data_IF_109674316931
#
_entry.id   IF_109674316931
#
_cell.length_a   1.000
_cell.length_b   1.000
_cell.length_c   1.000
_cell.angle_alpha   90.00
_cell.angle_beta   90.00
_cell.angle_gamma   90.00
#
_symmetry.space_group_name_H-M   'P 1'
#
loop_
_entity.id
_entity.type
_entity.pdbx_description
1 polymer ?
#
# COMPACT_ATOMS: atom_id res chain seq x y z
N UNK A 1 -1.17 -2.01 1.02
CA UNK A 1 -0.32 -1.53 0.46
C UNK A 1 -0.07 -0.37 0.02
N UNK A 2 0.86 0.20 -0.65
CA UNK A 2 0.95 1.91 -0.19
C UNK A 2 2.10 2.30 0.36
N UNK A 3 2.10 3.57 0.86
CA UNK A 3 1.98 4.09 2.33
C UNK A 3 2.69 3.31 3.70
N UNK A 4 2.84 2.53 4.08
CA UNK A 4 3.09 1.78 5.68
C UNK A 4 2.49 2.77 6.51
N UNK A 5 1.22 2.25 7.49
CA UNK A 5 1.28 3.29 8.66
C UNK A 5 0.71 4.67 7.94
N UNK A 6 0.47 5.22 6.76
CA UNK A 6 0.06 6.47 6.81
C UNK A 6 -1.40 6.52 7.30
N UNK A 7 -2.11 6.16 7.17
CA UNK A 7 -3.53 6.20 7.58
C UNK A 7 -3.29 6.55 8.84
N UNK A 8 -2.88 5.70 10.03
CA UNK A 8 -2.68 5.95 11.25
C UNK A 8 -1.81 7.11 11.48
N UNK A 9 -0.98 7.71 10.69
CA UNK A 9 -0.51 8.77 11.51
C UNK A 9 -0.92 10.20 10.95
N UNK A 10 -1.66 9.89 9.67
CA UNK A 10 -2.80 11.29 9.39
C UNK A 10 -4.04 11.50 10.14
N UNK A 11 -4.47 10.00 10.49
CA UNK A 11 -5.43 10.44 12.06
C UNK A 11 -4.87 10.44 13.15
N UNK A 12 -4.07 10.37 13.41
CA UNK A 12 -3.68 10.84 14.81
C UNK A 12 -2.73 12.26 14.18
N UNK A 13 -2.28 13.23 13.61
CA UNK A 13 -1.93 14.20 13.09
C UNK A 13 -3.19 15.35 12.87
N UNK A 14 -4.02 14.74 12.40
CA UNK A 14 -5.01 15.42 12.23
C UNK A 14 -6.71 14.58 12.57
N UNK A 15 -6.84 14.83 13.66
CA UNK A 15 -7.94 13.89 14.28
C UNK A 15 -9.50 14.19 14.02
N UNK A 16 -9.89 15.01 13.34
CA UNK A 16 -11.40 15.13 12.94
C UNK A 16 -11.32 14.65 11.86
N UNK A 17 -10.77 13.46 10.92
CA UNK A 17 -10.57 13.81 9.79
C UNK A 17 -11.89 12.54 9.89
N UNK A 18 -12.02 11.38 10.72
CA UNK A 18 -12.79 10.02 10.31
C UNK A 18 -13.82 10.45 11.52
N UNK A 19 -14.97 9.99 11.01
CA UNK A 19 -15.98 9.66 11.98
C UNK A 19 -16.67 8.25 12.09
N UNK A 20 -17.31 7.52 12.91
CA UNK A 20 -17.70 6.30 13.24
C UNK A 20 -19.38 6.27 12.54
N UNK A 21 -19.44 5.46 11.23
CA UNK A 21 -20.62 5.22 10.77
C UNK A 21 -21.35 4.79 12.19
N UNK A 22 -22.73 4.74 11.97
CA UNK A 22 -23.49 4.75 12.22
C UNK A 22 -25.36 5.41 11.23
N UNK A 23 -25.92 4.60 11.55
CA UNK A 23 -27.28 4.60 10.74
C UNK A 23 -28.07 6.38 10.12
N UNK A 24 -27.51 6.75 11.24
CA UNK A 24 -28.28 8.48 11.36
C UNK A 24 -27.48 9.69 10.61
N UNK A 25 -26.44 9.52 10.75
CA UNK A 25 -25.06 10.26 10.89
C UNK A 25 -24.52 10.16 9.34
N UNK A 26 -24.79 9.62 8.21
CA UNK A 26 -23.93 9.67 6.89
C UNK A 26 -24.66 10.49 6.01
N UNK A 27 -23.67 11.62 5.22
CA UNK A 27 -23.92 11.97 4.78
C UNK A 27 -24.70 11.31 2.75
N UNK A 28 -25.58 12.36 2.59
CA UNK A 28 -25.62 11.23 1.35
C UNK A 28 -25.02 11.91 -0.09
N UNK A 29 -24.71 10.50 -0.54
CA UNK A 29 -23.62 10.17 -1.63
C UNK A 29 -24.29 10.20 -3.13
N UNK A 30 -23.74 10.63 -4.21
CA UNK A 30 -24.14 10.29 -5.10
C UNK A 30 -23.87 9.48 -5.75
N UNK A 31 -22.65 8.82 -5.87
CA UNK A 31 -21.63 8.09 -6.13
C UNK A 31 -20.76 7.35 -5.37
N UNK A 32 -20.64 5.90 -5.48
CA UNK A 32 -20.21 5.02 -4.72
C UNK A 32 -19.40 3.80 -5.24
N UNK A 33 -18.06 4.10 -4.79
CA UNK A 33 -16.99 3.36 -5.92
C UNK A 33 -16.28 2.07 -4.91
N UNK A 34 -16.34 0.86 -5.28
CA UNK A 34 -15.79 -0.18 -4.60
C UNK A 34 -14.57 -0.50 -4.87
N UNK A 35 -13.45 -0.46 -4.43
CA UNK A 35 -12.34 -1.36 -4.33
C UNK A 35 -12.18 -2.97 -3.96
N UNK A 36 -12.65 -3.69 -5.14
CA UNK A 36 -12.96 -5.48 -4.48
C UNK A 36 -12.02 -6.02 -4.21
N UNK A 37 -10.63 -5.31 -4.58
CA UNK A 37 -9.44 -6.62 -4.01
C UNK A 37 -9.59 -6.83 -2.66
N UNK A 38 -9.82 -5.88 -1.69
CA UNK A 38 -9.84 -6.16 -0.06
C UNK A 38 -10.95 -6.94 0.35
N UNK A 39 -12.05 -6.69 -0.33
CA UNK A 39 -13.14 -7.43 0.17
C UNK A 39 -13.41 -8.87 -0.69
N UNK A 40 -12.34 -9.03 -1.54
CA UNK A 40 -12.25 -10.66 -2.35
C UNK A 40 -11.57 -11.20 -1.28
N UNK A 41 -10.19 -10.39 -0.86
CA UNK A 41 -8.98 -10.95 -0.15
C UNK A 41 -9.49 -11.11 1.74
N UNK A 42 -10.90 -10.54 2.24
CA UNK A 42 -11.08 -10.52 3.04
C UNK A 42 -12.47 -11.98 3.68
N UNK A 43 -12.65 -12.15 2.41
CA UNK A 43 -14.06 -13.12 2.53
C UNK A 43 -13.32 -14.27 1.67
N UNK A 44 -12.09 -14.78 1.44
CA UNK A 44 -11.41 -16.14 0.86
C UNK A 44 -10.55 -16.62 2.14
N UNK A 45 -9.67 -15.50 3.02
CA UNK A 45 -8.74 -16.02 3.74
C UNK A 45 -8.44 -14.74 4.86
N UNK A 46 -9.47 -14.60 6.08
CA UNK A 46 -9.49 -13.67 6.75
C UNK A 46 -8.39 -13.96 7.72
N UNK A 47 -7.70 -14.96 8.05
CA UNK A 47 -6.65 -14.98 8.92
C UNK A 47 -5.79 -16.15 7.90
N UNK A 48 -4.39 -15.16 7.68
CA UNK A 48 -3.31 -15.87 6.94
C UNK A 48 -2.69 -17.17 7.36
N UNK A 49 -2.71 -16.67 9.03
CA UNK A 49 -2.06 -17.39 9.99
C UNK A 49 -2.72 -19.12 9.89
N UNK A 50 -4.04 -18.88 10.00
CA UNK A 50 -4.63 -20.24 10.26
C UNK A 50 -5.20 -21.15 9.07
N UNK A 51 -4.33 -22.47 9.22
CA UNK A 51 -3.93 -23.41 8.18
C UNK A 51 -4.98 -24.34 8.40
N UNK A 52 -5.81 -24.29 9.22
CA UNK A 52 -6.62 -25.31 9.36
C UNK A 52 -8.23 -24.77 8.61
N UNK A 53 -8.27 -23.19 8.48
CA UNK A 53 -9.36 -22.75 7.86
C UNK A 53 -9.87 -23.65 6.37
N UNK A 54 -10.73 -23.82 5.90
CA UNK A 54 -11.57 -24.46 4.72
C UNK A 54 -12.91 -23.68 4.56
N UNK A 55 -12.95 -23.28 3.29
CA UNK A 55 -13.96 -22.10 2.73
C UNK A 55 -14.46 -22.99 1.91
N UNK A 56 -15.70 -23.12 1.19
CA UNK A 56 -16.15 -23.60 -0.42
C UNK A 56 -16.47 -22.30 -1.23
N UNK A 57 -16.36 -22.17 -2.39
CA UNK A 57 -16.38 -20.73 -3.06
C UNK A 57 -17.38 -20.56 -3.42
N UNK A 58 -18.97 -21.36 -3.33
CA UNK A 58 -19.93 -21.09 -2.55
C UNK A 58 -20.33 -19.79 -1.56
N UNK A 59 -19.39 -20.34 -0.43
CA UNK A 59 -19.47 -19.74 0.53
C UNK A 59 -18.81 -18.27 0.31
N UNK A 60 -17.50 -18.13 -0.37
CA UNK A 60 -16.95 -17.37 -0.13
C UNK A 60 -18.02 -16.01 -1.23
N UNK A 61 -18.43 -16.41 -2.39
CA UNK A 61 -19.23 -15.36 -3.32
C UNK A 61 -20.77 -15.07 -2.19
N UNK A 62 -21.13 -16.15 -1.48
CA UNK A 62 -22.40 -15.45 -1.01
C UNK A 62 -21.53 -14.32 0.27
N UNK A 63 -20.82 -14.48 0.97
CA UNK A 63 -19.88 -13.86 1.57
C UNK A 63 -19.63 -12.25 1.15
N UNK A 64 -19.04 -12.69 0.01
CA UNK A 64 -18.50 -11.51 -1.22
C UNK A 64 -19.76 -10.70 -1.52
N UNK A 65 -20.73 -11.37 -1.83
CA UNK A 65 -22.12 -10.44 -1.89
C UNK A 65 -23.22 -9.81 -0.98
N UNK A 66 -22.64 -10.62 0.39
CA UNK A 66 -23.57 -9.99 1.56
C UNK A 66 -22.24 -8.72 2.05
N UNK A 67 -20.92 -8.82 1.41
CA UNK A 67 -20.49 -7.21 2.10
C UNK A 67 -20.58 -6.18 0.51
N UNK A 68 -20.80 -6.22 -0.28
CA UNK A 68 -21.32 -5.29 -1.38
C UNK A 68 -22.75 -4.77 -1.06
N UNK A 69 -23.34 -5.78 -0.62
CA UNK A 69 -25.03 -5.39 -0.15
C UNK A 69 -24.87 -4.39 0.75
N UNK A 70 -24.40 -4.82 1.79
CA UNK A 70 -23.90 -3.83 2.99
C UNK A 70 -23.61 -2.57 2.87
N UNK A 71 -22.37 -2.80 2.22
CA UNK A 71 -21.85 -1.21 1.97
C UNK A 71 -22.80 -0.76 0.96
N UNK A 72 -23.49 -1.21 0.18
CA UNK A 72 -24.15 -0.58 -0.53
C UNK A 72 -25.32 0.09 0.53
N UNK A 73 -26.35 -0.55 1.10
CA UNK A 73 -27.30 -0.06 2.32
C UNK A 73 -26.70 1.08 3.01
N UNK A 74 -25.10 0.75 3.49
CA UNK A 74 -24.62 1.95 4.73
C UNK A 74 -24.88 3.43 3.77
N UNK A 75 -24.43 3.37 2.49
CA UNK A 75 -23.98 4.63 1.49
C UNK A 75 -25.47 5.07 0.62
N UNK A 76 -26.05 4.25 0.15
CA UNK A 76 -27.29 4.44 -0.41
C UNK A 76 -26.87 5.39 -1.68
N UNK A 77 -26.55 4.78 -2.68
CA UNK A 77 -25.71 6.52 -3.69
C UNK A 77 -27.15 6.70 -4.34
N UNK A 78 -26.91 8.15 -5.16
CA UNK A 78 -28.02 8.69 -5.43
C UNK A 78 -27.90 8.40 -7.34
N UNK A 79 -26.87 8.55 -7.64
CA UNK A 79 -26.33 8.35 -9.19
C UNK A 79 -25.72 7.27 -9.75
N UNK A 80 -24.24 7.10 -9.30
CA UNK A 80 -23.38 5.67 -9.63
C UNK A 80 -23.32 5.08 -8.53
N UNK A 81 -23.16 3.77 -8.60
CA UNK A 81 -22.66 2.44 -8.22
C UNK A 81 -21.71 1.98 -9.03
N UNK A 82 -20.58 1.77 -8.56
CA UNK A 82 -19.06 1.33 -9.51
C UNK A 82 -18.54 0.18 -8.55
N UNK A 83 -18.08 -0.85 -9.50
CA UNK A 83 -17.24 -1.53 -8.79
C UNK A 83 -16.16 -2.00 -9.67
N UNK A 84 -14.84 -1.98 -8.74
CA UNK A 84 -14.13 -2.65 -9.46
C UNK A 84 -13.16 -3.39 -9.12
N UNK A 85 -12.81 -4.45 -9.79
CA UNK A 85 -11.60 -5.60 -9.58
C UNK A 85 -10.70 -5.08 -10.53
N UNK A 86 -9.51 -5.77 -9.68
CA UNK A 86 -7.90 -5.76 -10.87
C UNK A 86 -7.85 -6.76 -11.94
N UNK A 87 -8.03 -5.92 -13.00
CA UNK A 87 -7.07 -6.33 -14.01
C UNK A 87 -5.95 -6.61 -14.58
N UNK A 88 -5.40 -7.29 -15.44
CA UNK A 88 -4.28 -6.75 -15.84
C UNK A 88 -3.34 -5.29 -15.59
N UNK A 89 -2.45 -5.83 -14.48
CA UNK A 89 -1.81 -4.57 -13.54
C UNK A 89 -0.42 -4.27 -15.00
N UNK A 90 0.09 -2.83 -14.59
CA UNK A 90 1.23 -2.46 -15.63
C UNK A 90 2.87 -2.90 -15.42
N UNK A 91 3.45 -3.55 -15.92
CA UNK A 91 5.09 -3.83 -15.55
C UNK A 91 5.59 -3.45 -14.18
N UNK A 92 5.43 -2.21 -14.00
CA UNK A 92 5.71 -1.27 -12.75
C UNK A 92 5.61 -2.20 -11.11
N UNK A 93 4.07 -2.87 -11.49
CA UNK A 93 3.57 -3.60 -10.54
C UNK A 93 3.68 -4.58 -10.14
N UNK A 94 4.15 -5.55 -11.42
CA UNK A 94 4.37 -6.55 -11.83
C UNK A 94 5.16 -7.48 -11.03
N UNK A 95 6.43 -6.68 -10.39
CA UNK A 95 7.73 -7.09 -9.81
C UNK A 95 7.10 -7.20 -8.59
N UNK A 96 6.69 -6.20 -8.07
CA UNK A 96 5.61 -6.19 -6.61
C UNK A 96 5.15 -7.37 -6.39
N UNK A 97 3.83 -7.33 -7.28
CA UNK A 97 2.71 -8.76 -7.45
C UNK A 97 3.60 -9.87 -6.87
N UNK A 98 4.36 -10.10 -7.65
CA UNK A 98 5.18 -11.39 -7.99
C UNK A 98 5.84 -12.03 -6.81
N UNK A 99 6.71 -10.84 -6.31
CA UNK A 99 7.25 -11.26 -5.17
C UNK A 99 6.15 -11.27 -3.66
N UNK A 100 5.09 -10.38 -3.84
CA UNK A 100 3.80 -10.85 -3.18
C UNK A 100 3.66 -12.75 -2.76
N UNK A 101 3.26 -12.80 -4.53
CA UNK A 101 2.72 -14.06 -4.24
C UNK A 101 3.63 -14.94 -4.15
N UNK A 102 5.27 -14.54 -4.39
CA UNK A 102 5.83 -16.19 -4.03
C UNK A 102 5.73 -15.65 -2.34
N UNK A 103 5.71 -14.95 -1.50
CA UNK A 103 5.98 -14.62 -0.09
C UNK A 103 4.87 -15.85 0.59
N UNK A 104 3.57 -15.11 -0.47
CA UNK A 104 2.44 -15.91 0.35
C UNK A 104 2.25 -17.38 -0.10
N UNK A 105 3.26 -17.81 -1.07
CA UNK A 105 3.26 -19.63 -1.14
C UNK A 105 4.08 -19.78 0.00
N UNK A 106 5.08 -19.18 0.13
CA UNK A 106 6.48 -19.87 0.88
C UNK A 106 6.09 -20.22 2.26
N UNK A 107 5.50 -18.91 3.01
CA UNK A 107 4.68 -18.84 3.92
C UNK A 107 3.57 -19.84 4.44
N UNK A 108 2.92 -20.67 3.25
CA UNK A 108 1.75 -21.01 3.78
C UNK A 108 2.32 -22.63 3.67
N UNK A 109 3.53 -22.62 2.70
CA UNK A 109 4.47 -24.10 3.36
C UNK A 109 5.27 -24.07 4.18
N UNK A 110 6.15 -22.88 4.86
CA UNK A 110 6.36 -23.43 6.09
C UNK A 110 5.33 -23.31 7.29
N UNK A 111 4.23 -23.15 7.12
CA UNK A 111 3.45 -22.85 8.18
C UNK A 111 2.90 -24.02 8.35
N UNK A 112 2.34 -25.07 7.12
CA UNK A 112 2.22 -26.16 6.50
C UNK A 112 3.41 -27.04 7.58
N UNK A 113 4.84 -27.29 7.53
CA UNK A 113 5.66 -27.94 7.83
C UNK A 113 6.10 -27.70 9.36
N UNK A 114 6.07 -26.70 9.40
CA UNK A 114 5.59 -26.17 11.52
C UNK A 114 4.72 -27.07 12.17
N UNK A 115 3.07 -27.21 11.87
CA UNK A 115 2.27 -27.22 11.82
C UNK A 115 2.58 -28.65 11.99
N UNK A 116 2.94 -29.77 10.82
CA UNK A 116 3.15 -31.04 10.67
C UNK A 116 4.26 -31.89 11.86
N UNK A 117 5.30 -30.67 12.09
CA UNK A 117 6.39 -30.92 13.36
C UNK A 117 5.95 -30.64 14.61
N UNK A 118 4.99 -30.12 14.66
CA UNK A 118 3.91 -30.13 16.36
C UNK A 118 3.16 -30.98 16.37
N UNK A 119 2.60 -32.02 15.09
CA UNK A 119 1.87 -32.90 15.04
C UNK A 119 0.07 -32.19 15.13
N UNK A 120 0.57 -31.49 14.91
CA UNK A 120 -1.50 -30.74 14.29
C UNK A 120 -2.12 -31.03 13.21
N UNK A 121 -3.25 -31.42 13.74
CA UNK A 121 -4.37 -32.05 12.63
C UNK A 121 -4.68 -30.92 11.81
N UNK A 122 -3.88 -31.42 10.42
CA UNK A 122 -4.50 -30.56 9.10
C UNK A 122 -5.68 -31.45 8.49
N UNK A 123 -6.30 -30.40 8.04
CA UNK A 123 -7.64 -31.29 7.65
C UNK A 123 -7.57 -31.79 6.24
N UNK A 124 -8.05 -32.62 5.49
CA UNK A 124 -7.73 -33.28 4.42
C UNK A 124 -8.09 -32.30 3.15
N UNK A 125 -9.17 -31.59 3.72
CA UNK A 125 -9.77 -30.59 2.69
C UNK A 125 -8.24 -29.93 1.82
N UNK A 126 -8.77 -29.33 0.62
CA UNK A 126 -7.42 -28.23 0.08
C UNK A 126 -7.91 -26.87 0.31
N UNK A 127 -6.84 -26.20 1.21
CA UNK A 127 -6.74 -25.02 1.38
C UNK A 127 -7.30 -24.30 0.06
N UNK A 128 -7.66 -23.08 0.11
CA UNK A 128 -8.15 -22.29 -0.64
C UNK A 128 -6.56 -21.51 -1.35
N UNK A 129 -6.23 -21.61 -2.37
CA UNK A 129 -4.89 -20.72 -2.74
C UNK A 129 -5.36 -18.88 -3.04
N UNK A 130 -4.50 -18.25 -2.05
CA UNK A 130 -4.74 -16.74 -2.47
C UNK A 130 -4.49 -16.28 -3.79
N UNK A 131 -3.61 -16.98 -4.48
CA UNK A 131 -2.77 -16.85 -5.57
C UNK A 131 -3.73 -16.69 -6.71
N UNK A 132 -4.91 -17.30 -6.54
CA UNK A 132 -5.67 -17.04 -7.69
C UNK A 132 -6.81 -16.53 -7.64
N UNK A 133 -6.97 -15.39 -7.06
CA UNK A 133 -6.88 -14.04 -6.99
C UNK A 133 -6.05 -13.12 -7.93
N UNK A 134 -6.15 -13.71 -9.19
CA UNK A 134 -5.46 -13.33 -10.05
C UNK A 134 -6.39 -13.14 -11.54
N UNK A 135 -5.98 -11.78 -12.16
CA UNK A 135 -6.57 -12.27 -13.88
C UNK A 135 -6.61 -12.94 -14.45
N UNK A 136 -7.29 -14.14 -15.17
CA UNK A 136 -7.23 -14.89 -15.83
C UNK A 136 -7.29 -16.32 -15.28
N UNK A 137 -6.96 -16.52 -14.08
CA UNK A 137 -7.40 -17.43 -13.40
C UNK A 137 -9.08 -18.22 -13.21
N UNK A 138 -9.30 -19.53 -13.39
CA UNK A 138 -10.31 -20.00 -13.57
C UNK A 138 -11.71 -19.45 -11.83
N UNK A 139 -11.12 -19.03 -10.92
CA UNK A 139 -11.80 -18.52 -10.07
C UNK A 139 -12.59 -17.03 -10.35
N UNK A 140 -11.03 -16.38 -11.03
CA UNK A 140 -11.71 -14.89 -11.53
C UNK A 140 -12.94 -15.02 -12.20
N UNK A 141 -12.83 -15.72 -13.13
CA UNK A 141 -13.69 -15.46 -14.29
C UNK A 141 -15.41 -16.50 -13.91
N UNK A 142 -15.02 -17.27 -12.33
CA UNK A 142 -16.55 -17.99 -12.38
C UNK A 142 -16.53 -16.73 -11.30
N UNK A 143 -16.02 -15.94 -10.44
CA UNK A 143 -16.75 -15.06 -9.62
C UNK A 143 -17.17 -13.44 -10.42
N UNK A 144 -16.50 -13.69 -11.48
CA UNK A 144 -17.33 -12.26 -12.68
C UNK A 144 -18.41 -13.02 -13.47
N UNK A 145 -18.49 -13.88 -13.46
CA UNK A 145 -20.02 -14.36 -14.07
C UNK A 145 -20.94 -14.22 -12.83
N UNK A 146 -20.74 -14.88 -11.29
CA UNK A 146 -21.56 -14.61 -10.44
C UNK A 146 -21.80 -13.61 -10.13
N UNK A 147 -20.95 -12.19 -9.73
CA UNK A 147 -21.12 -10.92 -10.08
C UNK A 147 -22.37 -10.26 -10.42
N UNK A 148 -22.06 -10.74 -11.88
CA UNK A 148 -23.07 -10.03 -13.49
C UNK A 148 -24.14 -10.59 -12.89
N UNK A 149 -24.52 -12.07 -12.20
CA UNK A 149 -26.22 -12.31 -12.09
C UNK A 149 -26.07 -11.94 -11.05
N UNK A 150 -24.90 -11.94 -9.81
CA UNK A 150 -25.79 -11.27 -8.59
C UNK A 150 -26.03 -9.61 -8.78
N UNK A 151 -25.51 -8.88 -9.68
CA UNK A 151 -26.13 -7.33 -9.83
C UNK A 151 -27.21 -7.38 -10.44
N UNK A 152 -27.55 -8.85 -11.84
CA UNK A 152 -28.96 -8.74 -12.52
C UNK A 152 -29.99 -8.79 -11.64
N UNK A 153 -29.69 -9.78 -10.84
CA UNK A 153 -30.78 -9.97 -9.48
C UNK A 153 -30.97 -8.80 -8.85
N UNK A 154 -30.31 -7.99 -7.74
CA UNK A 154 -30.60 -6.92 -7.65
C UNK A 154 -31.54 -6.33 -8.26
N UNK A 155 -30.55 -5.23 -9.32
CA UNK A 155 -31.34 -4.56 -10.29
C UNK A 155 -32.64 -4.94 -10.13
N UNK A 156 -33.36 -6.42 -10.20
CA UNK A 156 -34.35 -6.58 -10.60
C UNK A 156 -35.55 -7.05 -9.34
N UNK A 157 -34.88 -7.13 -8.51
CA UNK A 157 -35.44 -7.70 -6.81
C UNK A 157 -35.53 -6.31 -6.29
N UNK A 158 -34.08 -5.15 -6.19
CA UNK A 158 -34.24 -4.25 -4.72
C UNK A 158 -34.49 -3.16 -5.67
N UNK A 159 -35.20 -2.20 -4.93
CA UNK A 159 -35.93 -0.89 -5.29
C UNK A 159 -34.67 -0.13 -5.34
N UNK A 160 -33.44 -0.36 -4.52
CA UNK A 160 -32.74 0.96 -3.91
C UNK A 160 -31.66 0.53 -4.99
N UNK A 161 -31.56 -0.59 -6.00
CA UNK A 161 -30.64 -0.76 -7.01
C UNK A 161 -31.41 -0.58 -8.45
N UNK A 162 -32.45 0.07 -7.91
CA UNK A 162 -33.54 0.84 -9.50
C UNK A 162 -33.26 2.29 -9.50
N UNK A 163 -32.87 2.53 -10.79
CA UNK A 163 -33.01 4.08 -11.01
C UNK A 163 -30.99 4.73 -11.37
N UNK A 164 -30.19 3.51 -10.79
CA UNK A 164 -28.85 4.61 -10.48
C UNK A 164 -28.39 3.53 -11.52
N UNK A 165 -27.03 3.64 -11.84
CA UNK A 165 -26.02 3.67 -12.94
C UNK A 165 -25.14 2.44 -12.08
N UNK A 166 -25.10 1.37 -12.63
CA UNK A 166 -24.48 0.08 -11.94
C UNK A 166 -23.27 0.02 -12.88
N UNK A 167 -22.26 0.12 -12.52
CA UNK A 167 -20.83 -0.31 -13.64
C UNK A 167 -20.07 -1.71 -12.96
N UNK A 168 -20.18 -3.02 -13.38
CA UNK A 168 -18.72 -3.89 -12.81
C UNK A 168 -17.77 -3.46 -14.12
N UNK A 169 -16.67 -3.38 -13.14
CA UNK A 169 -14.87 -3.27 -14.12
C UNK A 169 -14.70 -4.28 -13.93
N UNK A 170 -14.73 -5.53 -14.39
CA UNK A 170 -14.09 -6.75 -13.82
C UNK A 170 -13.05 -7.26 -14.14
N UNK A 171 -12.24 -8.42 -13.66
CA UNK A 171 -10.81 -8.96 -14.06
C UNK A 171 -10.16 -9.15 -15.64
N UNK A 172 -11.40 -8.68 -16.18
CA UNK A 172 -11.38 -8.60 -17.76
C UNK A 172 -11.04 -7.34 -18.59
N UNK A 173 -11.17 -6.39 -17.44
CA UNK A 173 -11.11 -5.16 -18.11
C UNK A 173 -9.36 -4.76 -17.83
N UNK A 174 -8.22 -4.82 -18.71
CA UNK A 174 -6.89 -4.18 -17.96
C UNK A 174 -6.86 -2.92 -16.66
N UNK A 175 -6.16 -2.62 -15.92
CA UNK A 175 -5.55 -1.77 -15.11
C UNK A 175 -6.04 -2.50 -14.06
N UNK A 176 -5.64 -1.56 -13.00
CA UNK A 176 -5.65 -2.00 -11.05
C UNK A 176 -7.26 -1.24 -10.69
N UNK A 177 -8.16 -1.97 -9.85
CA UNK A 177 -9.05 -1.51 -9.19
C UNK A 177 -9.08 0.17 -8.81
N UNK A 178 -8.68 0.74 -8.04
CA UNK A 178 -8.03 2.11 -7.93
C UNK A 178 -8.17 3.07 -8.95
N UNK A 179 -7.01 2.58 -9.77
CA UNK A 179 -6.90 3.32 -10.98
C UNK A 179 -7.84 3.40 -12.47
N UNK A 180 -8.84 2.21 -12.22
CA UNK A 180 -9.95 2.50 -12.98
C UNK A 180 -10.78 3.51 -12.38
N UNK A 181 -11.15 3.61 -11.07
CA UNK A 181 -12.31 4.09 -10.82
C UNK A 181 -11.79 5.17 -11.01
N UNK A 182 -10.44 6.09 -10.64
CA UNK A 182 -10.08 7.21 -10.75
C UNK A 182 -9.80 7.86 -12.73
N UNK A 183 -10.08 7.01 -13.41
CA UNK A 183 -10.20 6.71 -14.64
C UNK A 183 -11.31 7.31 -14.98
N UNK A 184 -12.64 7.01 -14.40
CA UNK A 184 -13.89 6.86 -14.42
C UNK A 184 -14.33 8.45 -13.78
N UNK A 185 -13.62 8.47 -12.56
CA UNK A 185 -13.77 9.75 -12.15
C UNK A 185 -13.23 10.98 -13.13
N UNK A 186 -12.35 11.34 -13.95
CA UNK A 186 -11.39 12.05 -14.69
C UNK A 186 -12.48 12.24 -16.11
N UNK A 187 -12.61 10.86 -16.41
CA UNK A 187 -14.18 10.78 -17.58
C UNK A 187 -15.45 11.56 -17.49
N UNK A 188 -15.84 10.75 -16.19
CA UNK A 188 -17.00 11.90 -15.87
C UNK A 188 -17.00 13.80 -15.70
N UNK A 189 -15.98 14.28 -14.95
CA UNK A 189 -15.56 15.54 -14.74
C UNK A 189 -15.32 15.97 -15.95
N UNK A 190 -14.85 15.12 -16.98
CA UNK A 190 -14.41 16.10 -18.52
C UNK A 190 -15.61 16.46 -18.94
N UNK A 191 -17.24 15.89 -18.91
CA UNK A 191 -18.39 15.60 -19.23
C UNK A 191 -18.73 17.78 -19.38
N UNK A 192 -19.45 17.91 -20.16
CA UNK A 192 -19.59 19.11 -20.00
C UNK A 192 -21.34 19.37 -19.25
N UNK A 193 -22.02 18.53 -18.60
CA UNK A 193 -22.91 18.65 -17.85
C UNK A 193 -22.76 18.06 -16.35
N UNK A 194 -20.91 17.69 -16.20
CA UNK A 194 -20.72 17.14 -14.86
C UNK A 194 -21.23 18.62 -13.70
N UNK A 195 -21.49 18.09 -12.58
CA UNK A 195 -22.43 18.47 -11.62
C UNK A 195 -20.43 18.65 -10.12
N UNK A 196 -20.02 19.60 -10.32
CA UNK A 196 -19.27 19.98 -9.69
C UNK A 196 -19.19 19.67 -7.80
N UNK A 197 -20.46 20.16 -7.66
CA UNK A 197 -20.63 19.48 -6.27
C UNK A 197 -21.03 18.14 -6.10
N UNK A 198 -20.77 17.33 -7.40
CA UNK A 198 -21.07 15.98 -6.86
C UNK A 198 -20.61 15.32 -5.76
N UNK A 199 -20.76 14.40 -4.77
CA UNK A 199 -20.28 13.67 -3.53
C UNK A 199 -20.11 12.08 -3.98
N UNK A 200 -18.92 12.15 -3.68
CA UNK A 200 -17.82 10.74 -3.58
C UNK A 200 -17.84 10.24 -2.58
N UNK A 201 -18.39 8.47 -2.62
CA UNK A 201 -17.46 7.73 -0.99
C UNK A 201 -17.03 6.53 -2.49
N UNK A 202 -15.46 6.42 -1.80
CA UNK A 202 -15.04 5.21 -2.11
C UNK A 202 -14.10 4.59 -1.06
N UNK A 203 -14.96 3.12 -1.16
CA UNK A 203 -14.07 1.92 0.04
C UNK A 203 -13.01 1.78 -0.71
N UNK A 204 -12.04 1.56 0.29
CA UNK A 204 -10.85 0.29 0.22
C UNK A 204 -10.10 0.80 1.13
N UNK A 205 -9.07 -0.02 1.90
CA UNK A 205 -8.40 -0.01 2.77
C UNK A 205 -6.72 0.33 3.03
N UNK A 206 -6.01 0.97 1.34
CA UNK A 206 -5.26 1.49 0.89
C UNK A 206 -5.57 2.71 1.24
N UNK A 207 -3.40 2.83 1.64
CA UNK A 207 -3.19 4.29 1.96
C UNK A 207 -3.68 5.43 0.72
N UNK A 208 -3.47 4.67 -0.69
CA UNK A 208 -3.16 5.36 -1.90
C UNK A 208 -4.27 5.84 -2.30
N UNK A 209 -5.09 5.65 -1.56
CA UNK A 209 -6.94 5.62 -2.02
C UNK A 209 -6.96 7.39 -1.78
N UNK A 210 -5.96 7.57 -0.49
CA UNK A 210 -6.48 8.93 0.29
C UNK A 210 -5.85 10.12 -0.93
N UNK A 211 -4.37 9.80 -1.38
CA UNK A 211 -3.45 10.38 -2.29
C UNK A 211 -4.47 10.64 -3.40
N UNK A 212 -4.60 9.59 -3.95
CA UNK A 212 -5.78 9.37 -5.42
C UNK A 212 -6.72 10.37 -5.49
N UNK A 213 -8.09 9.76 -4.36
CA UNK A 213 -8.60 10.91 -3.69
C UNK A 213 -8.72 12.37 -4.10
N UNK A 214 -7.72 13.13 -3.58
CA UNK A 214 -7.11 14.08 -3.35
C UNK A 214 -6.70 14.63 -4.61
N UNK A 215 -6.04 13.85 -5.39
CA UNK A 215 -5.57 14.29 -6.71
C UNK A 215 -6.53 14.12 -7.77
N UNK A 216 -8.08 13.70 -6.95
CA UNK A 216 -9.30 14.26 -7.89
C UNK A 216 -9.58 15.55 -7.89
N UNK A 217 -9.36 16.15 -6.76
CA UNK A 217 -9.34 17.65 -7.05
C UNK A 217 -11.35 17.80 -6.57
N UNK A 218 -11.88 16.59 -6.60
CA UNK A 218 -13.19 16.71 -6.14
C UNK A 218 -13.59 17.27 -4.33
N UNK A 219 -14.05 18.50 -4.46
CA UNK A 219 -14.56 18.81 -3.03
C UNK A 219 -15.59 18.38 -2.16
N UNK A 220 -16.24 17.32 -2.61
CA UNK A 220 -17.18 16.72 -1.72
C UNK A 220 -16.52 14.90 -1.97
N UNK A 221 -15.50 14.19 -1.31
CA UNK A 221 -14.97 13.12 -1.53
C UNK A 221 -14.87 12.66 0.05
N UNK A 222 -15.01 11.19 0.25
CA UNK A 222 -14.80 10.82 1.43
C UNK A 222 -14.60 9.91 1.13
N UNK A 223 -13.67 8.51 2.14
CA UNK A 223 -13.72 7.41 2.25
C UNK A 223 -14.12 6.37 3.26
N UNK A 224 -14.32 5.32 2.74
CA UNK A 224 -14.99 4.18 3.18
C UNK A 224 -13.75 3.33 3.80
N UNK A 225 -14.11 2.80 5.39
CA UNK A 225 -13.00 2.27 5.88
C UNK A 225 -13.45 1.34 6.88
N UNK A 226 -12.57 -0.04 6.97
CA UNK A 226 -13.10 -0.44 8.38
C UNK A 226 -11.89 0.17 9.15
N UNK A 227 -12.79 -0.15 10.82
CA UNK A 227 -12.11 0.37 11.77
C UNK A 227 -10.90 -0.43 11.58
N UNK A 228 -9.50 0.04 11.96
CA UNK A 228 -8.46 -0.73 12.43
C UNK A 228 -7.82 -0.70 13.44
N UNK A 229 -8.46 -2.08 14.70
CA UNK A 229 -8.22 -1.66 15.96
C UNK A 229 -6.43 -1.99 16.44
N UNK A 230 -6.13 -0.89 16.65
CA UNK A 230 -4.60 -0.71 17.00
C UNK A 230 -4.24 -1.34 18.31
N UNK A 231 -3.78 -2.13 18.80
CA UNK A 231 -3.08 -2.92 19.77
C UNK A 231 -3.20 -4.45 19.66
N UNK A 232 -2.44 -5.12 20.66
CA UNK A 232 -2.76 -6.58 21.04
C UNK A 232 -3.91 -7.09 21.34
N UNK A 233 -4.47 -7.83 21.16
CA UNK A 233 -5.57 -8.05 21.69
C UNK A 233 -5.73 -8.81 22.63
N UNK A 234 -6.53 -9.11 23.86
CA UNK A 234 -6.16 -9.91 25.00
C UNK A 234 -6.73 -11.09 24.98
N UNK A 235 -5.67 -11.94 24.96
CA UNK A 235 -6.32 -13.31 24.92
C UNK A 235 -7.45 -13.81 25.64
N UNK A 236 -7.79 -13.41 26.39
CA UNK A 236 -8.99 -13.89 27.13
C UNK A 236 -10.40 -12.69 27.02
N UNK A 237 -10.76 -12.86 24.94
CA UNK A 237 -11.95 -12.42 24.61
C UNK A 237 -12.13 -13.38 23.26
N UNK A 238 -11.18 -14.39 23.44
CA UNK A 238 -11.46 -15.57 22.35
C UNK A 238 -12.35 -16.35 22.46
N UNK A 239 -13.25 -16.25 23.23
CA UNK A 239 -14.51 -17.42 23.54
C UNK A 239 -15.74 -17.16 23.34
N UNK A 240 -16.03 -15.84 23.37
CA UNK A 240 -17.45 -15.11 22.72
C UNK A 240 -17.52 -14.70 21.41
N UNK A 241 -18.23 -15.83 21.00
CA UNK A 241 -18.75 -15.13 19.38
C UNK A 241 -18.23 -14.04 18.40
N UNK A 242 -16.67 -14.40 18.10
CA UNK A 242 -16.77 -13.78 16.51
C UNK A 242 -17.75 -13.24 16.03
N UNK A 243 -18.70 -12.45 15.45
CA UNK A 243 -19.30 -12.35 14.57
C UNK A 243 -18.32 -12.25 13.25
N UNK A 244 -18.35 -13.84 12.57
CA UNK A 244 -17.63 -13.87 11.61
C UNK A 244 -18.08 -13.15 10.37
N UNK A 245 -17.99 -11.94 9.93
CA UNK A 245 -18.74 -11.88 8.89
C UNK A 245 -18.70 -9.69 8.91
N UNK A 246 -19.24 -9.36 8.03
CA UNK A 246 -19.35 -7.92 7.83
C UNK A 246 -20.69 -7.22 8.66
N UNK A 247 -21.37 -7.59 9.39
CA UNK A 247 -21.90 -6.86 10.45
C UNK A 247 -21.10 -7.13 11.75
N UNK A 248 -20.43 -7.25 11.94
CA UNK A 248 -19.18 -7.48 13.19
C UNK A 248 -18.57 -6.35 13.46
N UNK A 249 -18.32 -5.50 11.67
CA UNK A 249 -17.46 -4.72 11.46
C UNK A 249 -17.97 -3.50 11.84
N UNK A 250 -16.69 -3.00 12.89
CA UNK A 250 -17.07 -0.86 12.69
C UNK A 250 -16.75 -0.29 11.41
N UNK A 251 -17.47 0.85 10.53
CA UNK A 251 -17.04 1.33 9.79
C UNK A 251 -16.74 3.20 10.10
N UNK A 252 -15.28 3.29 9.13
CA UNK A 252 -15.36 4.75 9.32
C UNK A 252 -15.22 5.45 7.98
N UNK A 253 -15.93 7.12 7.91
CA UNK A 253 -15.74 7.84 7.21
C UNK A 253 -14.86 8.52 7.29
N UNK A 254 -13.98 8.59 6.03
CA UNK A 254 -12.92 9.61 6.47
C UNK A 254 -13.10 10.43 5.35
N UNK A 255 -12.79 12.00 6.34
CA UNK A 255 -13.58 13.04 4.98
C UNK A 255 -12.35 13.34 4.25
N UNK A 256 -12.20 13.70 2.82
CA UNK A 256 -10.65 14.27 2.57
C UNK A 256 -11.39 16.06 2.36
N UNK A 257 -12.27 16.73 2.61
CA UNK A 257 -12.69 17.81 2.44
C UNK A 257 -12.09 18.37 3.44
N UNK A 258 -12.12 17.93 4.29
CA UNK A 258 -11.68 18.02 5.83
C UNK A 258 -10.08 17.98 5.77
N UNK A 259 -9.61 16.97 5.55
CA UNK A 259 -8.24 17.24 5.01
C UNK A 259 -7.89 17.84 4.27
N UNK A 260 -8.02 18.12 3.69
CA UNK A 260 -7.61 19.88 2.19
C UNK A 260 -7.85 20.78 3.40
N UNK A 261 -8.71 20.91 4.01
CA UNK A 261 -8.81 22.44 5.08
C UNK A 261 -7.54 21.99 5.58
N UNK A 262 -7.14 20.87 6.71
CA UNK A 262 -6.51 20.75 7.53
C UNK A 262 -4.54 20.97 6.34
N UNK A 263 -4.65 20.87 5.81
CA UNK A 263 -3.57 21.38 4.48
C UNK A 263 -3.53 22.29 4.42
N UNK A 264 -4.66 22.77 3.78
CA UNK A 264 -4.57 24.52 3.86
C UNK A 264 -3.94 25.55 4.86
N UNK A 265 -4.38 24.46 6.26
CA UNK A 265 -3.84 25.75 7.62
C UNK A 265 -2.74 25.16 7.29
N UNK A 266 -1.82 23.78 7.35
CA UNK A 266 -0.47 23.42 7.18
C UNK A 266 0.43 24.40 6.74
N UNK A 267 0.06 24.51 5.17
CA UNK A 267 0.65 25.33 4.51
C UNK A 267 0.48 26.54 4.10
N UNK A 268 -0.41 27.19 5.11
CA UNK A 268 -0.48 28.50 4.84
C UNK A 268 0.52 29.14 5.06
N UNK A 269 1.38 29.40 6.08
CA UNK A 269 3.19 29.90 6.46
C UNK A 269 3.34 30.36 5.39
N UNK A 270 3.32 29.58 3.74
CA UNK A 270 4.39 30.05 2.62
C UNK A 270 3.42 31.09 2.28
N UNK A 271 1.82 31.39 1.78
CA UNK A 271 1.38 31.69 1.23
C UNK A 271 1.63 33.15 1.57
N UNK A 272 2.36 33.93 2.29
CA UNK A 272 2.79 35.31 2.12
C UNK A 272 4.38 35.25 1.36
N UNK A 273 4.96 34.36 1.28
CA UNK A 273 6.43 34.16 1.20
C UNK A 273 6.65 34.20 -0.53
N UNK A 274 5.38 33.75 -1.28
CA UNK A 274 5.86 33.02 -2.83
C UNK A 274 6.13 34.11 -3.33
N UNK A 275 7.21 34.19 -4.22
CA UNK A 275 6.86 35.44 -5.23
C UNK A 275 5.55 34.91 -7.05
N UNK A 276 5.22 34.28 -6.79
CA UNK A 276 4.32 33.77 -7.95
C UNK A 276 3.09 33.62 -6.90
N UNK A 277 1.62 34.22 -7.50
CA UNK A 277 0.09 33.33 -7.09
C UNK A 277 0.14 31.58 -6.06
N UNK A 278 -0.05 31.89 -4.95
CA UNK A 278 -1.20 31.01 -4.43
C UNK A 278 -1.95 30.15 -5.05
N UNK A 279 -1.76 28.83 -5.13
CA UNK A 279 -2.79 28.14 -5.67
C UNK A 279 -2.59 26.70 -4.39
N UNK A 280 -4.77 26.82 -3.71
CA UNK A 280 -4.13 25.65 -2.64
C UNK A 280 -4.21 23.86 -3.47
N UNK A 281 -4.73 23.70 -5.05
CA UNK A 281 -4.60 22.74 -5.44
C UNK A 281 -3.43 22.28 -5.97
N UNK A 282 -2.61 23.21 -6.16
CA UNK A 282 -1.06 22.96 -6.93
C UNK A 282 -0.10 22.72 -5.68
N UNK A 283 -0.81 22.77 -3.98
CA UNK A 283 0.14 22.51 -3.45
C UNK A 283 -0.63 21.13 -2.73
N UNK A 284 -1.71 20.69 -2.85
CA UNK A 284 -2.29 19.28 -2.92
C UNK A 284 -1.70 18.74 -3.49
N UNK A 285 -1.20 18.79 -4.73
CA UNK A 285 -0.46 17.92 -6.39
C UNK A 285 1.28 18.10 -5.34
N UNK A 286 1.96 18.87 -5.13
CA UNK A 286 2.93 19.00 -4.36
C UNK A 286 2.76 17.55 -2.92
N UNK A 287 1.77 17.98 -2.55
CA UNK A 287 1.85 17.10 -1.20
C UNK A 287 1.85 15.75 -1.91
N UNK A 288 1.16 15.01 -2.50
CA UNK A 288 0.70 13.98 -3.01
C UNK A 288 1.95 13.51 -3.68
N UNK A 289 2.85 14.24 -4.34
CA UNK A 289 4.56 13.79 -4.49
C UNK A 289 5.43 13.84 -3.28
N UNK A 290 5.25 14.21 -2.17
CA UNK A 290 5.66 14.20 -0.99
C UNK A 290 5.35 12.92 -0.65
N UNK A 291 3.81 12.65 -0.53
CA UNK A 291 3.98 11.40 -0.16
C UNK A 291 3.99 9.97 -0.91
N UNK A 292 4.44 10.37 -2.39
CA UNK A 292 5.18 9.32 -3.05
C UNK A 292 6.45 9.03 -2.63
N UNK A 293 7.18 9.86 -2.63
CA UNK A 293 8.73 10.15 -1.93
C UNK A 293 8.44 8.95 -0.35
N UNK A 294 7.97 9.20 0.67
CA UNK A 294 7.77 8.40 1.32
C UNK A 294 7.79 6.43 1.22
N UNK A 295 6.66 6.20 -0.28
CA UNK A 295 6.48 5.20 -0.32
C UNK A 295 5.45 5.51 -1.87
N UNK A 296 5.95 4.24 -2.09
CA UNK A 296 4.70 3.88 -3.50
C UNK A 296 5.14 2.32 -4.10
N UNK A 297 3.73 1.84 -4.69
CA UNK A 297 3.75 0.65 -5.17
C UNK A 297 4.96 0.20 -6.04
N UNK A 298 5.30 1.01 -6.55
CA UNK A 298 6.39 0.87 -8.24
C UNK A 298 7.48 1.26 -7.76
N UNK A 299 8.31 1.82 -6.70
CA UNK A 299 9.73 2.50 -6.44
C UNK A 299 10.23 1.85 -5.75
N UNK A 300 11.26 0.78 -4.98
CA UNK A 300 11.96 1.38 -3.95
C UNK A 300 11.45 2.19 -2.84
N UNK A 301 11.49 1.91 -1.60
CA UNK A 301 11.68 2.71 -0.53
C UNK A 301 12.51 3.60 -0.72
N UNK A 302 12.91 4.82 -0.39
CA UNK A 302 13.87 5.70 -0.02
C UNK A 302 14.63 5.35 1.19
N UNK A 303 15.74 5.13 1.41
CA UNK A 303 16.23 4.25 2.81
C UNK A 303 15.99 5.82 3.98
N UNK A 304 15.70 5.61 5.06
CA UNK A 304 15.56 6.37 6.10
C UNK A 304 14.64 7.35 5.86
N UNK A 305 13.67 7.25 5.19
CA UNK A 305 12.63 8.57 4.95
C UNK A 305 11.39 7.51 4.64
N UNK A 306 10.87 6.84 5.93
CA UNK A 306 9.81 6.09 6.61
C UNK A 306 9.05 7.10 7.86
N UNK A 307 7.65 6.71 7.49
CA UNK A 307 6.37 7.71 8.65
C UNK A 307 7.22 7.43 10.19
N UNK A 308 7.86 6.03 10.39
CA UNK A 308 8.06 6.39 11.76
C UNK A 308 9.52 6.69 11.97
N UNK A 309 10.00 7.44 11.02
CA UNK A 309 10.93 8.16 11.39
C UNK A 309 10.58 10.03 10.95
N UNK A 310 9.80 9.81 11.04
CA UNK A 310 9.02 11.50 11.13
C UNK A 310 9.74 12.44 9.71
N UNK A 311 9.58 11.24 8.55
CA UNK A 311 9.78 11.76 7.24
C UNK A 311 8.97 12.79 6.34
N UNK A 312 7.74 12.75 6.67
CA UNK A 312 6.47 13.53 6.41
C UNK A 312 6.71 15.37 7.13
N UNK A 313 6.70 15.73 8.17
CA UNK A 313 7.25 16.51 9.23
C UNK A 313 8.45 17.14 8.22
N UNK A 314 9.60 16.17 8.33
CA UNK A 314 10.73 16.63 7.64
C UNK A 314 10.84 17.20 5.69
N UNK A 315 9.49 16.28 5.34
CA UNK A 315 9.32 16.83 4.29
C UNK A 315 8.87 18.20 3.88
N UNK A 316 7.51 18.17 4.61
CA UNK A 316 7.05 19.91 4.82
C UNK A 316 7.82 20.73 5.19
N UNK A 317 8.15 20.21 6.30
CA UNK A 317 9.56 21.86 6.85
C UNK A 317 10.31 22.02 5.10
N UNK A 318 11.02 21.01 4.62
CA UNK A 318 11.95 21.33 3.19
C UNK A 318 11.17 22.04 2.58
N UNK A 319 9.80 21.36 2.50
CA UNK A 319 9.13 22.38 1.26
C UNK A 319 8.66 23.50 1.28
N UNK A 320 8.57 23.99 2.14
CA UNK A 320 8.00 25.58 3.10
C UNK A 320 8.98 26.16 3.17
N UNK A 321 10.06 25.55 3.09
CA UNK A 321 11.37 26.14 3.05
C UNK A 321 12.21 27.13 1.62
N UNK A 322 11.88 25.76 0.55
CA UNK A 322 12.24 25.65 -1.07
C UNK A 322 11.72 26.49 -1.52
N UNK A 323 9.77 25.91 -1.05
CA UNK A 323 9.01 26.82 -2.20
C UNK A 323 9.00 28.26 -2.38
N UNK A 324 9.04 29.20 -1.39
CA UNK A 324 9.69 30.56 -1.92
C UNK A 324 10.73 31.26 -2.42
N UNK A 325 11.21 30.20 -2.38
CA UNK A 325 12.85 30.17 -3.31
C UNK A 325 13.07 30.18 -4.92
N UNK A 326 11.90 29.33 -5.20
CA UNK A 326 11.15 28.79 -6.54
C UNK A 326 10.67 29.67 -6.91
N UNK A 327 10.35 29.51 -8.58
CA UNK A 327 9.40 30.40 -9.49
C UNK A 327 8.19 29.87 -9.92
N UNK A 328 7.80 28.87 -8.98
CA UNK A 328 6.32 27.91 -9.73
C UNK A 328 6.11 26.49 -8.33
N UNK A 329 5.66 25.94 -8.87
CA UNK A 329 5.24 24.40 -7.95
C UNK A 329 6.21 23.13 -8.80
N UNK A 330 6.47 22.02 -7.30
CA UNK A 330 7.58 21.06 -8.25
C UNK A 330 6.63 20.39 -9.30
N UNK A 331 5.48 19.96 -9.16
CA UNK A 331 4.03 19.24 -10.31
C UNK A 331 3.25 20.34 -10.75
N UNK A 332 3.42 20.36 -11.86
CA UNK A 332 2.35 21.27 -12.87
C UNK A 332 1.41 19.88 -13.37
N UNK A 333 0.47 19.62 -12.70
CA UNK A 333 -0.75 18.91 -13.48
C UNK A 333 -0.34 17.46 -14.07
N UNK A 334 0.63 16.67 -13.03
CA UNK A 334 1.08 15.64 -12.93
C UNK A 334 2.60 15.87 -13.79
N UNK A 335 3.14 17.15 -14.53
CA UNK A 335 4.39 17.65 -15.06
C UNK A 335 5.04 17.63 -14.16
N UNK A 336 6.20 16.89 -13.86
CA UNK A 336 7.21 17.52 -12.24
C UNK A 336 8.30 17.96 -13.07
N UNK A 337 8.42 19.50 -12.44
CA UNK A 337 9.21 20.22 -12.92
C UNK A 337 11.27 19.69 -12.42
N UNK A 338 11.72 19.41 -13.02
CA UNK A 338 13.01 18.80 -12.65
C UNK A 338 13.75 19.68 -11.80
N UNK A 339 13.79 21.09 -12.14
CA UNK A 339 15.27 21.92 -11.69
C UNK A 339 14.06 22.49 -10.33
N UNK A 340 13.10 22.69 -10.12
CA UNK A 340 12.60 23.08 -8.99
C UNK A 340 12.78 21.76 -7.93
N UNK A 341 12.85 20.49 -8.52
CA UNK A 341 12.62 19.10 -7.76
C UNK A 341 13.60 19.05 -7.33
N UNK A 342 14.94 19.50 -8.12
CA UNK A 342 16.08 19.19 -7.45
C UNK A 342 16.64 20.16 -6.98
N UNK A 343 16.14 20.98 -6.84
CA UNK A 343 16.07 22.06 -5.71
C UNK A 343 16.04 21.80 -4.09
N UNK A 344 14.34 21.34 -4.48
CA UNK A 344 13.89 20.52 -2.90
C UNK A 344 14.50 19.43 -2.59
N UNK A 345 15.61 18.39 -3.04
CA UNK A 345 15.84 17.00 -2.72
C UNK A 345 17.43 18.00 -2.41
N UNK A 346 18.08 18.58 -2.95
CA UNK A 346 19.23 19.29 -2.49
C UNK A 346 18.87 19.76 -1.03
N UNK A 347 17.81 20.16 -0.76
CA UNK A 347 17.79 20.59 0.55
C UNK A 347 16.84 19.64 1.25
N UNK A 348 16.53 18.86 0.86
CA UNK A 348 16.24 17.65 1.44
C UNK A 348 17.61 16.69 1.88
N UNK A 349 18.25 16.55 1.36
CA UNK A 349 19.92 15.65 1.72
C UNK A 349 20.19 16.32 2.49
N UNK A 350 20.22 17.35 3.29
CA UNK A 350 20.90 18.06 3.98
C UNK A 350 20.12 17.31 5.73
N UNK A 351 19.03 17.28 5.57
CA UNK A 351 18.12 16.89 6.72
C UNK A 351 18.55 15.02 6.51
N UNK A 352 19.07 14.29 5.14
CA UNK A 352 19.48 13.02 5.68
C UNK A 352 20.94 12.90 5.68
N UNK A 353 21.70 13.80 5.71
CA UNK A 353 23.43 13.76 6.16
C UNK A 353 22.79 13.97 7.85
N UNK A 354 22.31 14.72 8.03
CA UNK A 354 22.32 15.10 9.65
C UNK A 354 21.76 14.12 10.16
N UNK A 355 20.82 13.24 10.12
CA UNK A 355 20.01 12.27 10.66
C UNK A 355 21.28 10.52 10.53
N UNK A 356 22.13 10.55 9.49
CA UNK A 356 22.82 9.81 9.10
C UNK A 356 24.27 9.81 10.16
N UNK A 357 24.69 11.10 10.25
CA UNK A 357 25.61 11.59 11.48
C UNK A 357 25.40 11.36 13.09
N UNK A 358 23.88 11.58 13.38
CA UNK A 358 23.29 11.58 14.55
C UNK A 358 23.26 9.47 14.95
N UNK A 359 22.70 8.99 13.69
CA UNK A 359 23.08 7.52 13.95
C UNK A 359 24.07 6.80 14.24
N UNK A 360 25.60 7.40 13.04
CA UNK A 360 26.61 7.35 13.39
C UNK A 360 27.13 7.39 14.97
N UNK A 361 26.68 8.61 15.56
CA UNK A 361 27.28 9.58 16.51
C UNK A 361 26.76 8.30 17.90
N UNK A 362 25.26 7.39 18.04
CA UNK A 362 24.48 6.97 19.05
C UNK A 362 25.40 5.63 18.45
N UNK A 363 25.41 5.20 17.48
CA UNK A 363 26.51 3.50 17.42
C UNK A 363 27.58 3.71 18.09
N UNK A 364 28.38 4.94 17.94
CA UNK A 364 29.49 5.32 18.28
C UNK A 364 29.31 5.01 19.94
N UNK A 365 28.28 6.24 20.43
CA UNK A 365 28.34 6.04 21.76
C UNK A 365 27.62 4.80 22.35
N UNK A 366 26.87 3.95 21.94
CA UNK A 366 26.56 2.47 21.89
C UNK A 366 27.38 1.52 22.66
N UNK A 367 28.25 1.56 21.38
CA UNK A 367 29.56 0.74 21.32
C UNK A 367 30.16 1.21 22.54
N UNK A 368 30.67 2.65 22.66
CA UNK A 368 31.45 2.62 23.87
C UNK A 368 31.17 2.44 25.39
N UNK A 369 29.63 2.03 25.18
CA UNK A 369 28.75 1.63 26.62
C UNK A 369 28.97 0.36 26.96
N UNK A 370 29.15 -0.62 25.54
CA UNK A 370 29.31 -2.06 25.77
C UNK A 370 30.25 -2.50 26.15
N UNK A 371 31.65 -1.55 25.70
CA UNK A 371 32.78 -1.72 26.20
C UNK A 371 33.44 -0.96 27.98
N UNK A 372 33.34 -1.68 28.97
CA UNK A 372 34.06 -1.59 30.46
C UNK A 372 34.22 -2.58 30.94
N UNK A 373 35.71 -1.92 31.85
CA UNK A 373 36.64 -1.39 31.51
C UNK A 373 37.81 -2.04 31.89
N UNK A 374 38.54 -2.58 30.72
CA UNK A 374 39.78 -2.87 31.18
C UNK A 374 40.77 -2.72 29.79
N UNK A 375 41.56 -2.02 29.54
CA UNK A 375 42.75 -1.81 29.28
C UNK A 375 43.07 -0.49 28.97
N UNK A 376 44.15 0.34 29.50
CA UNK A 376 45.15 1.29 29.37
C UNK A 376 44.53 2.12 28.14
N UNK A 377 44.72 3.46 28.55
CA UNK A 377 44.53 4.38 27.17
C UNK A 377 45.35 4.15 26.49
N UNK A 378 45.62 4.34 24.72
CA UNK A 378 46.21 4.82 23.75
C UNK A 378 45.86 6.04 23.08
N UNK A 379 46.26 7.08 22.72
CA UNK A 379 45.50 8.45 22.25
C UNK A 379 44.89 8.03 20.68
N UNK A 380 43.76 7.94 20.39
CA UNK A 380 42.93 7.44 19.27
C UNK A 380 42.84 9.04 18.50
N UNK A 381 43.26 9.17 17.29
CA UNK A 381 43.49 10.22 16.57
C UNK A 381 42.12 10.56 15.87
N UNK A 382 41.85 12.04 16.11
CA UNK A 382 40.38 12.36 15.98
C UNK A 382 40.36 11.89 14.48
N UNK A 383 39.03 11.47 13.62
CA UNK A 383 38.76 11.00 12.30
C UNK A 383 38.94 12.35 11.52
N UNK A 384 39.51 12.53 10.35
CA UNK A 384 39.26 13.16 9.57
C UNK A 384 38.07 13.43 8.70
N UNK A 385 37.46 14.81 9.51
CA UNK A 385 36.01 15.42 8.51
C UNK A 385 36.48 15.61 7.19
N UNK A 386 36.17 15.05 6.21
CA UNK A 386 35.91 15.20 4.61
C UNK A 386 35.64 16.82 4.63
N UNK A 387 35.88 17.60 4.56
CA UNK A 387 35.66 19.03 4.03
C UNK A 387 35.22 19.12 2.65
N UNK A 388 34.21 19.98 2.36
CA UNK A 388 33.67 19.82 0.60
C UNK A 388 34.53 20.12 -0.51
N UNK A 389 34.97 19.56 -1.39
CA UNK A 389 35.35 19.78 -2.37
C UNK A 389 34.83 20.87 -2.99
N UNK A 390 34.77 22.22 -3.74
CA UNK A 390 34.24 22.81 -4.16
C UNK A 390 34.00 22.88 -5.80
N UNK A 391 34.78 21.88 -6.57
CA UNK A 391 34.73 21.44 -7.86
C UNK A 391 34.24 20.19 -8.29
N UNK A 392 33.02 19.64 -8.20
CA UNK A 392 32.79 18.32 -9.03
C UNK A 392 31.56 18.80 -10.16
N UNK A 393 32.30 19.49 -11.44
CA UNK A 393 31.49 19.35 -12.47
C UNK A 393 32.89 18.27 -13.22
N UNK A 394 32.07 17.31 -13.34
CA UNK A 394 32.49 16.09 -13.63
C UNK A 394 31.39 15.43 -14.58
N UNK A 395 31.25 15.32 -15.67
CA UNK A 395 30.26 15.24 -17.10
C UNK A 395 29.94 13.82 -16.66
N UNK A 396 28.58 13.69 -16.91
CA UNK A 396 28.06 12.29 -17.02
C UNK A 396 28.65 11.80 -17.96
N UNK A 397 29.60 10.39 -18.01
CA UNK A 397 30.13 9.50 -19.05
C UNK A 397 28.57 8.19 -19.25
N UNK A 398 28.19 8.53 -20.52
CA UNK A 398 26.45 7.35 -20.63
C UNK A 398 27.86 6.26 -20.58
N UNK A 399 27.18 4.91 -19.99
CA UNK A 399 27.02 4.09 -19.14
C UNK A 399 26.92 3.47 -20.58
N UNK A 400 27.66 2.06 -21.07
CA UNK A 400 27.48 1.21 -22.29
C UNK A 400 27.40 -0.28 -21.63
N UNK A 401 26.59 -1.05 -22.15
CA UNK A 401 25.95 -2.13 -21.55
C UNK A 401 26.71 -3.84 -21.82
N UNK A 402 28.35 -3.15 -21.90
CA UNK A 402 29.38 -4.46 -21.89
C UNK A 402 29.90 -5.18 -20.94
N UNK A 403 29.61 -4.97 -19.80
CA UNK A 403 30.90 -5.11 -18.86
C UNK A 403 30.27 -6.52 -16.88
N UNK A 404 29.54 -7.35 -17.95
CA UNK A 404 28.59 -8.00 -17.26
C UNK A 404 28.91 -9.45 -17.74
N UNK A 405 30.50 -9.82 -17.37
CA UNK A 405 31.04 -11.67 -17.01
C UNK A 405 32.33 -11.25 -16.74
N UNK A 406 32.16 -11.78 -15.07
CA UNK A 406 33.30 -12.33 -14.50
C UNK A 406 33.61 -11.40 -13.18
N UNK A 407 33.44 -12.09 -12.08
CA UNK A 407 33.91 -11.62 -11.12
C UNK A 407 33.09 -12.86 -9.78
N UNK A 408 33.75 -14.00 -10.15
CA UNK A 408 33.15 -14.89 -8.91
C UNK A 408 34.43 -14.25 -7.53
N UNK A 409 33.53 -14.02 -6.49
CA UNK A 409 34.35 -13.68 -5.00
C UNK A 409 32.96 -14.14 -4.22
N UNK A 410 33.97 -15.04 -3.43
CA UNK A 410 33.33 -15.44 -2.30
C UNK A 410 33.70 -15.03 -0.59
N UNK A 411 32.78 -14.46 -0.50
CA UNK A 411 32.89 -13.47 0.93
C UNK A 411 31.29 -13.59 1.91
N UNK A 412 31.33 -14.81 2.62
CA UNK A 412 29.87 -15.09 3.87
C UNK A 412 29.94 -13.27 4.94
N UNK A 413 28.92 -12.94 4.49
CA UNK A 413 28.74 -11.74 5.07
C UNK A 413 27.06 -11.53 5.33
N UNK A 414 26.58 -11.90 6.38
CA UNK A 414 25.17 -12.07 6.49
C UNK A 414 24.48 -10.59 6.57
N UNK A 415 23.92 -10.35 4.99
CA UNK A 415 23.53 -9.54 4.63
C UNK A 415 21.96 -9.64 4.91
N UNK A 416 21.23 -8.38 5.84
CA UNK A 416 19.98 -8.68 6.45
C UNK A 416 19.29 -8.13 4.95
N UNK A 417 18.34 -8.56 4.36
CA UNK A 417 17.67 -8.06 3.37
C UNK A 417 16.25 -6.77 3.73
N UNK A 418 16.31 -6.25 2.83
CA UNK A 418 15.01 -5.43 2.76
C UNK A 418 13.63 -5.62 2.68
N UNK A 419 13.36 -6.68 3.02
CA UNK A 419 12.20 -7.28 2.91
C UNK A 419 11.95 -8.15 4.63
N UNK A 420 12.42 -7.98 5.26
CA UNK A 420 12.14 -8.39 6.84
C UNK A 420 11.63 -7.22 7.69
N UNK A 421 10.07 -7.78 7.83
CA UNK A 421 9.05 -7.44 8.60
C UNK A 421 9.25 -7.44 10.41
N UNK A 422 9.50 -6.57 11.08
CA UNK A 422 10.11 -6.71 12.62
C UNK A 422 8.99 -8.03 12.46
N UNK A 423 9.14 -8.97 13.34
CA UNK A 423 8.72 -9.51 14.45
C UNK A 423 9.54 -10.15 15.72
N UNK A 424 9.01 -9.88 16.68
CA UNK A 424 9.84 -9.54 18.20
C UNK A 424 10.54 -10.99 18.28
N UNK A 425 11.86 -11.27 18.40
CA UNK A 425 12.34 -12.93 19.14
C UNK A 425 11.91 -13.19 20.32
N UNK A 426 11.85 -14.53 19.90
CA UNK A 426 11.50 -15.50 21.02
C UNK A 426 12.36 -16.79 20.52
N UNK A 427 13.51 -16.71 21.78
CA UNK A 427 15.25 -17.26 21.15
C UNK A 427 14.76 -18.91 21.51
N UNK A 428 14.81 -19.71 20.35
CA UNK A 428 15.09 -21.18 20.65
C UNK A 428 16.23 -21.36 19.65
N UNK A 429 17.48 -22.62 20.03
CA UNK A 429 18.52 -22.86 19.00
C UNK A 429 18.20 -23.54 18.17
N UNK A 430 18.41 -22.70 17.21
CA UNK A 430 18.79 -23.64 15.23
C UNK A 430 19.58 -24.71 15.34
N UNK A 431 18.94 -25.56 15.47
CA UNK A 431 19.95 -27.05 15.06
C UNK A 431 19.95 -26.80 12.94
N UNK A 432 21.17 -26.83 12.36
CA UNK A 432 20.98 -26.78 10.93
C UNK A 432 21.15 -28.13 10.19
N UNK A 433 20.10 -28.72 9.42
CA UNK A 433 20.43 -30.26 8.89
C UNK A 433 21.07 -29.92 7.64
N UNK A 434 22.07 -30.07 7.10
CA UNK A 434 22.67 -30.00 5.90
C UNK A 434 22.24 -30.71 5.07
N UNK A 435 21.49 -30.55 4.12
CA UNK A 435 20.97 -31.01 2.76
C UNK A 435 21.58 -30.61 1.51
N UNK A 436 22.34 -31.55 0.23
CA UNK A 436 22.95 -30.79 -0.91
C UNK A 436 21.58 -30.84 -1.88
N UNK A 437 21.89 -29.72 -2.42
CA UNK A 437 20.63 -29.28 -3.94
C UNK A 437 20.95 -29.81 -5.09
N UNK A 438 20.43 -30.19 -5.88
CA UNK A 438 20.91 -31.35 -6.88
C UNK A 438 20.64 -29.58 -8.03
N UNK A 439 21.49 -29.64 -9.27
CA UNK A 439 21.56 -28.03 -10.16
C UNK A 439 20.52 -28.43 -11.00
N UNK A 440 19.58 -27.56 -11.32
CA UNK A 440 18.87 -27.29 -12.18
C UNK A 440 18.75 -28.08 -13.63
N UNK A 441 19.93 -28.32 -14.12
CA UNK A 441 20.02 -29.27 -15.20
C UNK A 441 19.28 -30.73 -15.60
N UNK A 442 19.16 -31.14 -13.89
CA UNK A 442 18.56 -32.44 -13.85
C UNK A 442 17.09 -32.85 -13.63
N UNK A 443 16.33 -31.86 -13.77
CA UNK A 443 15.00 -32.02 -13.99
C UNK A 443 14.04 -32.20 -15.64
N UNK A 444 14.87 -31.33 -16.40
CA UNK A 444 14.77 -31.48 -17.43
C UNK A 444 14.95 -32.73 -18.59
N UNK A 445 15.31 -33.55 -17.82
CA UNK A 445 15.37 -34.50 -18.93
C UNK A 445 14.61 -35.80 -18.29
N UNK A 446 13.16 -35.89 -18.96
CA UNK A 446 12.40 -36.74 -18.55
C UNK A 446 11.00 -36.67 -19.10
N UNK A 447 10.75 -36.72 -20.25
CA UNK A 447 8.99 -37.01 -21.00
C UNK A 447 9.18 -36.28 -22.08
N UNK A 448 8.91 -37.76 -23.00
CA UNK A 448 8.19 -37.51 -24.30
C UNK A 448 7.08 -37.60 -24.65
N UNK A 449 6.01 -37.38 -24.96
CA UNK A 449 5.18 -37.34 -25.18
C UNK A 449 4.58 -37.84 -26.82
N UNK A 450 4.51 -39.41 -26.70
CA UNK A 450 4.24 -40.21 -27.71
C UNK A 450 3.66 -41.29 -26.91
N UNK A 451 2.18 -41.15 -26.18
CA UNK A 451 1.04 -42.57 -26.97
C UNK A 451 -0.03 -42.00 -25.51
N UNK A 452 -1.47 -41.77 -26.38
CA UNK A 452 -2.44 -41.86 -25.91
C UNK A 452 -3.94 -41.54 -27.19
N UNK A 453 -3.70 -42.69 -28.36
CA UNK A 453 -4.87 -42.67 -28.79
C UNK A 453 -5.23 -44.08 -29.08
N UNK A 454 -6.02 -44.22 -28.23
CA UNK A 454 -7.15 -45.38 -28.40
C UNK A 454 -8.10 -44.83 -27.52
#
# INVERSE_FOLDING_TARGET
>A
MGVPKFYRWISERYPCLSEVVTDKQIPEFDNLYLDMNGIIHGCTHPNDEDISFRISEDQIFRDIFHYIDTLFAIIEPKKVFFMAIDGVAPRAKMNQQRARRFMSAKNAELALKIAESKGQEIPKDKRFDPNCITPGTQFMATLHEQLQYFISMKISTDTAWQGIRVYLSGHNCPGEGEHKIMDFIRSERSRPDYDANTRHCLYGLDADLIMLGLCSHEPHFSLLREEVKFGRTPKHKQKSSQKTGVDGITFHLLHLSLLREYLSWEFRPVQDKLPFPYDMESIIDDWVLMGFLVGNDFIPHLPHVHIHEDALPALYSTYMQVLPQLDGYLNESGVLNLRRFEKFLKAFSKIDRQSFVQKMDDEGYLASKRSEPHTKRGVKQKPKVIAPHEDDEEELQVYSDSDMENSDDSEEGTHRGAFDSDSESDSSPEVEPTFEIPSASNVLAGNSPAQLIK
#
